data_IF_591839956483
#
_entry.id   IF_591839956483
#
_cell.length_a   1.000
_cell.length_b   1.000
_cell.length_c   1.000
_cell.angle_alpha   90.00
_cell.angle_beta   90.00
_cell.angle_gamma   90.00
#
_symmetry.space_group_name_H-M   'P 1'
#
loop_
_entity.id
_entity.type
_entity.pdbx_description
1 polymer ?
#
# COMPACT_ATOMS: atom_id res chain seq x y z
N UNK A 1 -7.14 -35.61 3.53
CA UNK A 1 -7.02 -34.42 3.24
C UNK A 1 -6.35 -34.11 1.84
N UNK A 2 -6.88 -33.89 1.21
CA UNK A 2 -6.03 -33.75 -0.38
C UNK A 2 -5.35 -32.09 -0.15
N UNK A 3 -4.08 -31.73 -1.02
CA UNK A 3 -3.41 -30.47 -0.36
C UNK A 3 -4.00 -29.28 -1.47
N UNK A 4 -4.25 -28.24 -0.92
CA UNK A 4 -4.82 -27.12 -1.70
C UNK A 4 -3.63 -27.01 -2.82
N UNK A 5 -4.32 -26.52 -3.66
CA UNK A 5 -3.13 -26.13 -5.08
C UNK A 5 -2.68 -24.79 -4.84
N UNK A 6 -1.30 -25.13 -5.20
CA UNK A 6 -0.62 -23.60 -4.78
C UNK A 6 -0.81 -22.26 -4.93
N UNK A 7 -1.61 -22.13 -6.19
CA UNK A 7 -2.32 -21.11 -7.09
C UNK A 7 -3.53 -20.63 -6.25
N UNK A 8 -4.21 -21.23 -5.51
CA UNK A 8 -5.19 -20.89 -4.43
C UNK A 8 -4.65 -19.85 -3.01
N UNK A 9 -3.47 -20.76 -2.80
CA UNK A 9 -2.40 -19.93 -1.87
C UNK A 9 -2.10 -18.78 -2.35
N UNK A 10 -1.69 -18.44 -3.28
CA UNK A 10 -0.93 -17.12 -3.75
C UNK A 10 -2.41 -16.02 -3.91
N UNK A 11 -3.47 -15.81 -4.19
CA UNK A 11 -4.70 -15.23 -4.36
C UNK A 11 -4.68 -15.11 -3.17
N UNK A 12 -4.76 -15.67 -1.84
CA UNK A 12 -5.19 -15.25 -0.59
C UNK A 12 -4.46 -14.41 -0.37
N UNK A 13 -3.05 -14.48 -0.27
CA UNK A 13 -1.63 -13.82 0.28
C UNK A 13 -1.56 -12.25 -0.44
N UNK A 14 -2.46 -11.78 -1.72
CA UNK A 14 -2.49 -10.85 -2.08
C UNK A 14 -3.86 -10.13 -1.57
N UNK A 15 -4.90 -10.90 -1.35
CA UNK A 15 -6.11 -10.11 -0.96
C UNK A 15 -6.58 -9.78 0.88
N UNK A 16 -4.77 -10.80 1.59
CA UNK A 16 -4.66 -10.33 2.61
C UNK A 16 -4.23 -9.13 3.18
N UNK A 17 -3.20 -9.03 2.51
CA UNK A 17 -2.99 -7.05 2.93
C UNK A 17 -3.98 -6.48 2.06
N UNK A 18 -5.17 -6.53 1.90
CA UNK A 18 -6.38 -5.62 1.60
C UNK A 18 -6.95 -5.83 2.84
N UNK A 19 -7.56 -7.18 2.64
CA UNK A 19 -8.70 -7.65 3.99
C UNK A 19 -8.18 -8.09 4.98
N UNK A 20 -6.81 -7.88 5.62
CA UNK A 20 -6.49 -7.39 7.10
C UNK A 20 -6.64 -6.34 7.58
N UNK A 21 -7.41 -4.94 6.90
CA UNK A 21 -7.42 -4.22 7.78
C UNK A 21 -8.95 -3.76 8.27
N UNK A 22 -9.92 -5.06 7.72
CA UNK A 22 -11.18 -4.76 8.13
C UNK A 22 -11.50 -4.89 9.62
N UNK A 23 -10.13 -5.31 10.43
CA UNK A 23 -10.78 -5.23 11.70
C UNK A 23 -10.65 -4.45 13.06
N UNK A 24 -10.11 -3.15 12.76
CA UNK A 24 -9.88 -2.30 12.97
C UNK A 24 -11.51 -1.06 13.46
N UNK A 25 -12.15 -2.16 14.58
CA UNK A 25 -13.19 -0.65 14.55
C UNK A 25 -12.62 0.64 15.17
N UNK A 26 -13.34 1.76 14.69
CA UNK A 26 -13.09 3.31 14.80
C UNK A 26 -13.39 3.48 15.79
N UNK A 27 -12.74 3.05 17.19
CA UNK A 27 -12.11 4.13 18.20
C UNK A 27 -11.18 5.68 18.00
N UNK A 28 -11.66 6.49 18.65
CA UNK A 28 -10.79 7.26 18.66
C UNK A 28 -8.96 7.33 19.03
N UNK A 29 -8.06 6.94 18.42
CA UNK A 29 -6.96 6.32 18.15
C UNK A 29 -6.10 7.69 18.86
N UNK A 30 -5.84 7.76 20.04
CA UNK A 30 -5.20 8.76 20.82
C UNK A 30 -3.65 8.73 20.25
N UNK A 31 -3.63 9.44 19.37
CA UNK A 31 -1.49 9.38 18.63
C UNK A 31 -0.89 9.22 19.99
N UNK A 32 0.09 7.93 19.36
CA UNK A 32 0.92 7.69 19.97
C UNK A 32 2.21 8.29 20.72
N UNK A 33 2.09 9.62 20.37
CA UNK A 33 3.70 10.30 20.26
C UNK A 33 3.04 11.68 21.73
N UNK A 34 2.33 11.01 22.51
CA UNK A 34 1.91 11.49 23.67
C UNK A 34 3.63 11.72 24.22
N UNK A 35 4.23 13.04 24.72
CA UNK A 35 5.61 13.04 25.40
C UNK A 35 6.39 12.37 25.70
N UNK A 36 7.11 11.00 25.86
CA UNK A 36 8.23 10.50 26.87
C UNK A 36 9.26 11.57 26.45
N UNK A 37 9.99 12.22 27.23
CA UNK A 37 10.95 13.22 26.97
C UNK A 37 11.74 12.35 26.25
N UNK A 38 12.51 12.88 25.16
CA UNK A 38 13.52 12.20 24.17
C UNK A 38 14.83 12.80 25.05
N UNK A 39 15.22 11.94 25.99
CA UNK A 39 16.72 12.45 26.85
C UNK A 39 17.36 12.28 25.97
N UNK A 40 18.23 13.58 25.76
CA UNK A 40 19.54 13.46 25.16
C UNK A 40 20.41 12.45 24.91
N UNK A 41 20.14 10.98 25.33
CA UNK A 41 20.86 10.11 25.58
C UNK A 41 21.53 9.55 24.57
N UNK A 42 22.99 10.01 24.67
CA UNK A 42 23.90 9.13 24.05
C UNK A 42 24.10 8.79 22.27
N UNK A 43 25.06 9.05 21.12
CA UNK A 43 25.17 8.44 20.16
C UNK A 43 25.51 7.41 20.07
N UNK A 44 24.97 6.09 21.11
CA UNK A 44 25.67 4.51 20.95
C UNK A 44 24.52 3.63 20.62
N UNK A 45 23.68 3.96 20.11
CA UNK A 45 22.27 2.48 19.90
C UNK A 45 21.72 2.76 18.32
N UNK A 46 22.44 3.46 17.26
CA UNK A 46 21.38 3.40 16.11
C UNK A 46 21.20 2.29 15.74
N UNK A 47 20.40 1.94 15.58
CA UNK A 47 20.44 0.53 14.82
C UNK A 47 21.24 0.20 13.44
N UNK A 48 22.22 -0.99 13.41
CA UNK A 48 22.95 -1.57 12.77
C UNK A 48 22.42 -2.74 11.88
N UNK A 49 21.27 -3.78 12.48
CA UNK A 49 20.84 -5.14 11.62
C UNK A 49 19.19 -4.90 12.11
N UNK A 50 18.88 -3.97 11.45
CA UNK A 50 17.38 -3.37 11.05
C UNK A 50 16.79 -5.00 10.25
N UNK A 51 15.60 -5.57 10.71
CA UNK A 51 14.72 -6.51 9.83
C UNK A 51 13.50 -5.12 9.68
N UNK A 52 13.23 -5.57 8.47
CA UNK A 52 11.98 -5.01 8.18
C UNK A 52 10.99 -6.00 7.54
N UNK A 53 9.86 -6.08 7.98
CA UNK A 53 8.81 -7.31 7.65
C UNK A 53 7.82 -6.47 6.97
N UNK A 54 7.84 -5.47 6.54
CA UNK A 54 6.97 -4.29 5.91
C UNK A 54 7.51 -3.64 4.73
N UNK A 55 7.19 -3.57 3.17
CA UNK A 55 7.96 -3.51 2.30
C UNK A 55 7.72 -2.01 1.95
N UNK A 56 6.35 -1.28 2.62
CA UNK A 56 6.85 0.26 2.61
C UNK A 56 8.19 0.97 3.37
N UNK A 57 8.16 0.40 4.95
CA UNK A 57 9.12 0.65 4.95
C UNK A 57 10.87 0.47 4.86
N UNK A 58 11.01 -1.14 4.34
CA UNK A 58 12.06 -1.17 3.46
C UNK A 58 12.29 0.25 2.75
N UNK A 59 11.20 0.17 2.09
CA UNK A 59 11.33 1.26 0.68
C UNK A 59 11.63 2.84 1.46
N UNK A 60 11.19 3.21 2.85
CA UNK A 60 11.82 4.51 3.43
C UNK A 60 12.80 4.34 3.73
N UNK A 61 13.54 2.93 3.99
CA UNK A 61 15.03 2.97 4.74
C UNK A 61 15.80 2.72 3.59
N UNK A 62 15.51 2.65 2.17
CA UNK A 62 16.02 2.84 1.25
C UNK A 62 16.29 4.33 0.50
N UNK A 63 15.34 4.92 0.97
CA UNK A 63 15.03 6.44 0.71
C UNK A 63 15.81 7.47 1.35
N UNK A 64 15.84 7.05 2.03
CA UNK A 64 16.20 7.98 3.77
C UNK A 64 18.03 7.10 3.59
N UNK A 65 18.55 6.33 2.92
CA UNK A 65 20.10 6.41 3.47
C UNK A 65 20.69 4.88 3.87
N UNK A 66 19.73 3.91 4.72
CA UNK A 66 19.31 3.26 5.70
C UNK A 66 19.21 1.78 5.56
N UNK A 67 19.51 1.32 3.83
CA UNK A 67 19.45 0.29 3.15
C UNK A 67 20.73 0.01 3.57
N UNK A 68 21.84 -0.36 3.60
CA UNK A 68 23.26 -0.81 4.00
C UNK A 68 22.57 -1.96 5.13
N UNK A 69 21.89 -0.92 5.95
CA UNK A 69 21.78 -1.98 7.56
C UNK A 69 20.81 -2.52 7.67
N UNK A 70 19.72 -2.78 6.45
CA UNK A 70 18.74 -3.98 6.90
C UNK A 70 19.58 -5.34 6.66
N UNK A 71 19.46 -6.24 7.62
CA UNK A 71 20.01 -7.28 7.59
C UNK A 71 18.78 -8.87 7.00
N UNK A 72 17.92 -8.33 7.08
CA UNK A 72 16.59 -9.03 6.27
C UNK A 72 15.08 -8.35 5.99
N UNK A 73 14.65 -8.80 5.31
CA UNK A 73 13.33 -8.06 4.79
C UNK A 73 11.97 -9.64 4.79
N UNK A 74 11.15 -9.21 4.43
CA UNK A 74 9.76 -10.08 4.06
C UNK A 74 10.20 -10.72 2.34
N UNK A 75 9.03 -11.94 2.46
CA UNK A 75 8.80 -12.12 1.20
C UNK A 75 8.15 -11.50 0.30
N UNK A 76 7.70 -10.43 0.46
CA UNK A 76 6.78 -9.50 -0.27
C UNK A 76 7.95 -8.10 -0.63
N UNK A 77 8.79 -7.85 -0.02
CA UNK A 77 9.91 -7.12 -0.68
C UNK A 77 10.52 -7.42 -1.89
N UNK A 78 10.37 -6.51 -2.88
CA UNK A 78 10.79 -6.77 -4.60
C UNK A 78 11.53 -5.49 -5.01
N UNK A 79 10.99 -4.65 -4.29
CA UNK A 79 11.73 -2.76 -4.55
C UNK A 79 12.60 -2.51 -3.01
N UNK A 80 13.51 -1.66 -3.32
CA UNK A 80 14.58 -1.57 -4.89
C UNK A 80 15.34 -2.75 -4.92
N UNK A 81 15.44 -3.06 -6.27
CA UNK A 81 15.82 -4.42 -6.15
C UNK A 81 17.28 -4.88 -5.40
N UNK A 82 17.93 -4.40 -5.05
CA UNK A 82 18.99 -4.16 -3.73
C UNK A 82 18.24 -5.51 -2.90
N UNK A 83 16.88 -5.24 -2.58
CA UNK A 83 16.13 -6.22 -1.54
C UNK A 83 16.44 -7.78 -2.11
N UNK A 84 16.72 -8.01 -3.27
CA UNK A 84 16.78 -9.35 -3.91
C UNK A 84 17.59 -10.25 -2.98
N UNK A 85 18.65 -9.57 -2.56
CA UNK A 85 19.87 -10.03 -2.09
C UNK A 85 20.08 -10.19 -0.49
N UNK A 86 18.70 -9.52 -0.22
CA UNK A 86 18.63 -9.88 1.59
C UNK A 86 18.26 -11.24 1.53
N UNK A 87 18.16 -11.63 3.40
CA UNK A 87 17.90 -12.54 3.27
C UNK A 87 16.21 -12.36 3.84
N UNK A 88 15.29 -13.66 3.35
CA UNK A 88 13.99 -13.38 3.44
C UNK A 88 13.59 -13.88 4.77
N UNK A 89 12.75 -13.26 5.53
CA UNK A 89 12.18 -13.82 6.68
C UNK A 89 11.01 -14.22 7.19
N UNK A 90 9.73 -14.42 6.26
CA UNK A 90 8.73 -14.56 6.24
C UNK A 90 7.75 -13.77 5.76
N UNK A 91 6.80 -13.37 5.97
CA UNK A 91 5.34 -12.37 5.91
C UNK A 91 5.38 -12.10 6.91
N UNK A 92 3.78 -11.35 6.82
CA UNK A 92 3.05 -10.66 7.37
C UNK A 92 2.00 -11.70 8.74
N UNK A 93 2.14 -12.74 7.48
CA UNK A 93 1.00 -13.69 8.37
C UNK A 93 1.98 -15.19 8.59
N UNK A 94 2.90 -14.93 8.64
CA UNK A 94 3.93 -16.14 8.89
C UNK A 94 5.44 -15.88 8.77
N UNK A 95 5.53 -15.16 9.70
CA UNK A 95 7.07 -14.56 10.40
C UNK A 95 7.51 -15.78 10.38
N UNK A 96 9.26 -16.03 10.05
CA UNK A 96 9.78 -17.26 10.24
C UNK A 96 10.61 -16.43 11.31
N UNK A 97 10.28 -16.62 12.74
CA UNK A 97 11.09 -15.79 14.07
C UNK A 97 12.17 -16.89 14.06
N UNK A 98 12.30 -17.90 14.20
CA UNK A 98 13.72 -18.31 14.08
C UNK A 98 15.04 -18.17 12.85
N UNK A 99 14.49 -17.65 12.26
CA UNK A 99 15.73 -17.30 11.16
C UNK A 99 15.56 -15.52 11.26
N UNK A 100 14.43 -15.11 11.52
CA UNK A 100 14.14 -13.78 11.69
C UNK A 100 15.18 -13.44 13.29
N UNK A 101 15.60 -14.18 14.09
CA UNK A 101 15.94 -13.97 15.19
C UNK A 101 18.10 -14.58 15.28
N UNK A 102 17.78 -15.72 14.26
CA UNK A 102 19.26 -15.59 13.88
C UNK A 102 20.13 -15.11 13.10
N UNK A 103 19.89 -13.55 12.59
CA UNK A 103 20.25 -13.18 12.11
C UNK A 103 20.68 -11.49 12.96
N UNK A 104 20.26 -11.91 14.41
CA UNK A 104 20.53 -10.87 15.40
C UNK A 104 20.48 -9.40 15.34
N UNK A 105 18.81 -9.10 15.25
CA UNK A 105 18.64 -8.08 14.56
C UNK A 105 18.45 -7.20 16.61
N UNK A 106 18.95 -5.63 15.93
CA UNK A 106 18.58 -4.93 16.58
C UNK A 106 17.79 -3.62 16.64
N UNK A 107 17.06 -4.14 15.70
CA UNK A 107 15.53 -3.36 15.17
C UNK A 107 14.96 -4.44 14.39
N UNK A 108 13.40 -4.57 14.70
CA UNK A 108 12.65 -4.93 14.08
C UNK A 108 11.68 -3.94 13.38
N UNK A 109 11.23 -4.19 12.12
CA UNK A 109 9.78 -3.24 11.89
C UNK A 109 8.54 -4.14 11.87
N UNK A 110 7.74 -4.11 12.11
CA UNK A 110 6.50 -4.82 12.45
C UNK A 110 5.01 -4.36 11.99
N UNK A 111 4.26 -4.73 11.41
CA UNK A 111 2.91 -4.32 11.17
C UNK A 111 2.25 -4.40 12.70
N UNK A 112 1.44 -3.70 13.64
CA UNK A 112 1.49 -3.05 14.40
C UNK A 112 0.17 -4.51 14.62
N UNK A 113 -0.55 -4.83 13.55
CA UNK A 113 -1.55 -6.45 13.95
C UNK A 113 -1.13 -7.38 14.34
N UNK A 114 0.39 -7.37 14.19
CA UNK A 114 1.22 -8.68 14.33
C UNK A 114 1.59 -8.76 15.82
N UNK A 115 0.39 -9.31 16.79
CA UNK A 115 0.57 -9.09 18.24
C UNK A 115 1.71 -10.79 19.06
N UNK A 116 0.84 -11.62 18.09
CA UNK A 116 1.61 -13.02 18.40
C UNK A 116 3.40 -12.40 18.51
N UNK A 117 3.84 -11.96 17.08
CA UNK A 117 5.55 -11.45 16.86
C UNK A 117 6.19 -10.82 18.07
N UNK A 118 4.64 -9.50 18.31
CA UNK A 118 5.52 -8.45 19.11
C UNK A 118 5.71 -9.12 20.23
N UNK A 119 5.17 -10.43 20.84
CA UNK A 119 5.30 -10.62 22.20
C UNK A 119 6.13 -11.88 21.85
N UNK A 120 6.88 -12.18 20.79
CA UNK A 120 7.95 -13.51 20.77
C UNK A 120 8.97 -12.23 20.63
N UNK A 121 8.91 -10.79 20.03
CA UNK A 121 10.17 -10.20 20.24
C UNK A 121 10.53 -9.67 21.71
N UNK A 122 9.66 -9.36 22.41
CA UNK A 122 9.58 -8.65 23.54
C UNK A 122 10.39 -9.59 24.40
N UNK A 123 9.64 -10.72 24.77
CA UNK A 123 10.17 -11.68 25.33
C UNK A 123 12.44 -11.90 24.79
N UNK A 124 12.61 -12.14 23.82
CA UNK A 124 13.55 -12.06 22.57
C UNK A 124 14.32 -10.51 23.52
N UNK A 125 13.95 -9.49 24.03
CA UNK A 125 14.14 -8.42 24.17
C UNK A 125 14.98 -7.37 22.95
N UNK A 126 14.40 -7.78 21.41
CA UNK A 126 14.41 -7.57 20.21
C UNK A 126 13.77 -5.69 20.10
N UNK A 127 14.32 -4.45 20.31
CA UNK A 127 13.43 -2.98 19.93
C UNK A 127 12.84 -3.76 18.52
N UNK A 128 11.63 -2.82 18.51
CA UNK A 128 10.56 -2.88 17.65
C UNK A 128 10.23 -1.68 17.40
N UNK A 129 9.83 -1.43 15.98
CA UNK A 129 9.22 -0.15 15.26
C UNK A 129 7.91 -0.64 14.44
N UNK A 130 6.74 -0.39 15.50
CA UNK A 130 5.10 -0.61 14.99
C UNK A 130 4.85 0.41 13.70
N UNK A 131 3.99 -0.42 12.64
CA UNK A 131 4.07 0.45 11.69
C UNK A 131 2.32 -0.19 11.39
N UNK A 132 1.75 1.00 11.41
CA UNK A 132 0.42 1.12 10.57
C UNK A 132 0.26 1.95 9.53
N UNK A 133 -0.56 2.15 9.04
CA UNK A 133 -1.28 3.06 8.16
C UNK A 133 -2.38 3.36 7.87
N UNK A 134 -3.39 4.60 7.71
CA UNK A 134 -4.65 4.53 7.45
C UNK A 134 -4.93 5.34 6.14
N UNK A 135 -3.93 6.58 6.00
CA UNK A 135 -4.34 7.05 4.68
C UNK A 135 -3.06 7.82 4.37
N UNK A 136 -2.73 8.55 3.15
CA UNK A 136 -1.83 9.04 2.29
C UNK A 136 -0.67 10.00 3.07
N UNK A 137 -1.20 10.70 4.39
CA UNK A 137 -0.10 11.67 5.26
C UNK A 137 0.31 10.66 5.79
N UNK A 138 0.26 9.53 6.73
CA UNK A 138 1.06 8.67 7.08
C UNK A 138 2.53 7.96 6.68
N UNK A 139 1.96 8.05 5.38
CA UNK A 139 3.55 7.39 4.62
C UNK A 139 4.57 8.50 4.73
N UNK A 140 4.39 9.62 5.11
CA UNK A 140 5.65 10.60 5.05
C UNK A 140 5.70 11.20 6.62
N UNK A 141 4.73 11.17 7.48
CA UNK A 141 4.76 11.03 8.84
C UNK A 141 5.90 9.47 9.13
N UNK A 142 5.58 8.75 9.00
CA UNK A 142 6.18 7.51 8.91
C UNK A 142 7.81 7.67 8.53
N UNK A 143 7.97 7.95 7.56
CA UNK A 143 9.08 8.29 7.12
C UNK A 143 10.47 8.97 8.32
N UNK A 144 9.69 9.86 8.09
CA UNK A 144 9.92 11.18 9.79
C UNK A 144 10.43 10.39 10.46
N UNK A 145 9.19 9.76 11.41
CA UNK A 145 9.36 8.78 12.76
C UNK A 145 10.79 7.85 12.62
N UNK A 146 10.47 6.96 11.35
CA UNK A 146 11.78 5.71 11.30
C UNK A 146 12.92 6.70 10.91
N UNK A 147 12.93 7.70 10.17
CA UNK A 147 14.20 8.54 10.52
C UNK A 147 14.63 8.77 11.63
N UNK A 148 13.84 9.49 12.40
CA UNK A 148 14.49 9.41 13.75
C UNK A 148 14.87 8.50 14.76
N UNK A 149 14.03 7.53 14.20
CA UNK A 149 14.74 6.26 14.84
C UNK A 149 16.04 5.28 14.74
N UNK A 150 16.30 5.31 13.53
CA UNK A 150 17.25 4.77 12.67
C UNK A 150 18.53 6.15 12.92
N UNK A 151 18.53 7.38 13.36
CA UNK A 151 19.62 8.67 13.32
C UNK A 151 19.61 8.78 12.22
N UNK A 152 18.23 8.94 10.60
CA UNK A 152 18.64 9.33 9.49
C UNK A 152 17.62 10.40 9.32
N UNK A 153 17.38 11.35 10.39
CA UNK A 153 16.41 11.89 10.76
C UNK A 153 16.20 13.40 9.50
N UNK A 154 17.54 13.75 9.11
CA UNK A 154 17.57 14.90 8.13
C UNK A 154 17.37 14.10 6.59
N UNK A 155 18.00 13.13 6.40
CA UNK A 155 17.66 12.39 5.19
C UNK A 155 16.20 12.18 4.83
N UNK A 156 15.37 11.53 6.12
CA UNK A 156 14.28 11.21 6.25
C UNK A 156 13.13 12.27 5.96
N UNK A 157 13.53 13.83 6.42
CA UNK A 157 12.93 14.90 6.05
C UNK A 157 12.88 15.06 4.61
N UNK A 158 14.11 15.39 3.89
CA UNK A 158 14.30 15.47 2.71
C UNK A 158 12.98 14.77 1.93
N UNK A 159 13.09 13.11 2.24
CA UNK A 159 13.07 12.24 1.66
C UNK A 159 10.97 12.40 1.58
N UNK A 160 10.50 12.84 2.53
CA UNK A 160 9.14 12.57 2.73
C UNK A 160 8.63 14.04 2.12
N UNK A 161 9.94 14.99 2.04
CA UNK A 161 9.44 16.69 1.64
C UNK A 161 9.00 16.41 0.09
N UNK A 162 9.95 15.56 -0.24
CA UNK A 162 10.02 15.57 -2.03
C UNK A 162 8.90 14.45 -2.10
N UNK A 163 8.51 13.81 -1.50
CA UNK A 163 7.43 12.99 -1.98
C UNK A 163 6.11 13.95 -1.65
N UNK A 164 5.86 14.98 -0.57
CA UNK A 164 5.09 15.71 -0.30
C UNK A 164 4.93 16.94 -1.21
N UNK A 165 6.42 17.40 -2.14
CA UNK A 165 5.73 18.50 -3.17
C UNK A 165 5.67 17.50 -4.90
N UNK A 166 6.14 16.59 -4.51
CA UNK A 166 5.79 15.82 -6.56
C UNK A 166 3.83 15.50 -6.42
N UNK A 167 3.74 14.96 -4.96
CA UNK A 167 1.83 14.92 -4.43
C UNK A 167 1.18 16.38 -5.23
N UNK A 168 1.75 17.20 -4.12
CA UNK A 168 1.09 18.30 -4.56
C UNK A 168 1.20 19.24 -5.56
N UNK A 169 2.55 18.95 -6.39
CA UNK A 169 2.44 19.36 -7.89
C UNK A 169 1.47 18.26 -8.52
N UNK A 170 0.87 17.05 -8.34
CA UNK A 170 0.05 16.36 -8.95
C UNK A 170 -1.16 17.13 -8.64
N UNK A 171 -1.56 17.02 -7.64
CA UNK A 171 -2.98 17.94 -7.43
C UNK A 171 -3.28 18.97 -7.77
N UNK A 172 -1.84 20.14 -7.79
CA UNK A 172 -2.24 21.48 -8.80
C UNK A 172 -2.34 21.16 -10.57
N UNK A 173 -2.33 20.46 -10.70
CA UNK A 173 -2.02 19.73 -12.15
C UNK A 173 -3.51 19.45 -12.69
N UNK A 174 -4.08 18.94 -12.12
CA UNK A 174 -5.83 18.66 -12.03
C UNK A 174 -6.65 19.50 -11.47
N UNK A 175 -6.34 20.02 -10.86
CA UNK A 175 -6.98 21.53 -9.75
C UNK A 175 -7.87 21.96 -11.11
N UNK A 176 -8.90 22.21 -10.45
CA UNK A 176 -10.18 22.91 -11.29
C UNK A 176 -10.48 22.27 -12.17
N UNK A 177 -9.89 21.10 -12.53
CA UNK A 177 -10.89 19.98 -13.27
C UNK A 177 -12.03 19.21 -12.95
N UNK A 178 -12.92 18.61 -13.95
CA UNK A 178 -14.08 18.09 -13.94
C UNK A 178 -13.72 16.48 -12.93
N UNK A 179 -14.53 16.31 -11.94
CA UNK A 179 -14.05 14.79 -11.08
C UNK A 179 -14.58 13.51 -11.71
N UNK A 180 -14.26 12.72 -12.11
CA UNK A 180 -15.38 11.95 -13.31
C UNK A 180 -15.03 11.02 -11.59
N UNK A 181 -16.69 10.27 -11.64
CA UNK A 181 -17.21 9.16 -10.69
C UNK A 181 -16.60 7.79 -11.11
N UNK A 182 -15.43 7.82 -10.32
CA UNK A 182 -14.57 6.77 -10.27
C UNK A 182 -14.73 5.63 -9.27
N UNK A 183 -14.85 4.13 -9.85
CA UNK A 183 -15.31 2.97 -8.89
C UNK A 183 -13.81 2.56 -9.08
N UNK A 184 -13.23 2.37 -8.05
CA UNK A 184 -11.35 2.00 -7.48
C UNK A 184 -11.71 0.58 -7.23
N UNK A 185 -11.21 -0.52 -8.35
CA UNK A 185 -11.51 -2.12 -8.14
C UNK A 185 -10.11 -2.39 -7.25
N UNK A 186 -9.86 -3.07 -5.85
CA UNK A 186 -8.72 -3.69 -5.84
C UNK A 186 -8.69 -5.45 -6.45
N UNK A 187 -9.80 -5.82 -7.08
CA UNK A 187 -9.62 -7.19 -7.53
C UNK A 187 -10.77 -7.61 -7.51
N UNK A 188 -11.13 -8.63 -8.17
CA UNK A 188 -12.38 -9.24 -8.60
C UNK A 188 -11.72 -10.70 -9.21
N UNK A 189 -12.50 -11.76 -9.02
CA UNK A 189 -12.28 -13.17 -10.16
C UNK A 189 -12.32 -13.16 -11.23
N UNK A 190 -10.63 -13.62 -11.85
CA UNK A 190 -10.15 -13.23 -13.15
C UNK A 190 -11.44 -13.92 -13.99
N UNK A 191 -11.60 -13.32 -15.16
CA UNK A 191 -12.50 -13.53 -16.30
C UNK A 191 -14.12 -13.82 -15.99
N UNK A 192 -14.05 -12.98 -14.72
CA UNK A 192 -15.37 -12.83 -14.17
C UNK A 192 -15.84 -11.34 -13.59
N UNK A 193 -17.27 -10.84 -13.28
CA UNK A 193 -17.65 -10.20 -12.73
C UNK A 193 -18.18 -10.25 -11.38
N UNK A 194 -17.29 -10.91 -10.61
CA UNK A 194 -17.48 -11.88 -9.27
C UNK A 194 -16.48 -11.49 -7.88
N UNK A 195 -16.88 -11.47 -7.07
CA UNK A 195 -15.93 -11.17 -5.58
C UNK A 195 -15.23 -9.66 -6.03
N UNK A 196 -15.75 -8.72 -6.89
CA UNK A 196 -15.53 -7.38 -7.01
C UNK A 196 -15.13 -6.81 -5.71
N UNK A 197 -14.08 -6.60 -5.06
CA UNK A 197 -13.27 -5.63 -4.08
C UNK A 197 -13.19 -4.30 -4.33
N UNK A 198 -13.97 -3.25 -4.14
CA UNK A 198 -13.44 -2.46 -4.15
C UNK A 198 -13.26 -1.33 -3.20
N UNK A 199 -12.40 -0.15 -3.73
CA UNK A 199 -12.11 1.20 -2.08
C UNK A 199 -13.80 1.94 -1.92
N UNK A 200 -13.83 1.55 -0.70
CA UNK A 200 -14.85 2.08 0.06
C UNK A 200 -14.89 3.24 0.57
N UNK A 201 -14.04 4.54 0.20
CA UNK A 201 -13.97 6.13 0.51
C UNK A 201 -12.84 6.08 1.43
N UNK A 202 -11.88 5.53 1.91
CA UNK A 202 -11.15 5.61 2.91
C UNK A 202 -9.86 4.57 2.72
N UNK A 203 -8.62 5.31 3.43
CA UNK A 203 -7.45 4.46 3.22
C UNK A 203 -6.60 5.19 2.26
N UNK A 204 -5.36 5.20 1.89
CA UNK A 204 -4.11 5.56 1.04
C UNK A 204 -5.22 5.98 -0.73
N UNK A 205 -5.38 4.44 -0.84
CA UNK A 205 -5.20 4.91 -2.58
C UNK A 205 -6.61 5.57 -2.98
N UNK A 206 -7.86 5.79 -1.79
CA UNK A 206 -8.76 6.36 -1.81
C UNK A 206 -8.06 7.81 -1.86
N UNK A 207 -7.05 8.13 -0.69
CA UNK A 207 -6.69 9.55 -0.76
C UNK A 207 -5.86 9.70 -2.11
N UNK A 208 -5.15 9.15 -2.77
CA UNK A 208 -4.29 9.01 -3.83
C UNK A 208 -5.40 9.37 -4.88
N UNK A 209 -6.39 8.42 -5.07
CA UNK A 209 -7.23 9.16 -6.30
C UNK A 209 -8.01 10.10 -6.05
N UNK A 210 -8.64 10.82 -4.74
CA UNK A 210 -9.09 11.93 -4.64
C UNK A 210 -7.99 13.27 -4.82
N UNK A 211 -6.89 13.13 -4.82
CA UNK A 211 -5.67 13.85 -4.83
C UNK A 211 -5.21 13.86 -6.31
N UNK A 212 -5.73 12.98 -7.29
CA UNK A 212 -5.56 12.82 -8.73
C UNK A 212 -6.65 13.23 -9.15
N UNK A 213 -7.70 13.73 -8.84
CA UNK A 213 -8.94 14.69 -9.51
C UNK A 213 -10.00 13.73 -9.88
N UNK A 214 -10.16 12.44 -9.05
CA UNK A 214 -11.08 11.19 -9.31
C UNK A 214 -12.14 11.73 -8.06
N UNK A 215 -13.47 11.52 -8.54
CA UNK A 215 -14.26 11.00 -7.30
C UNK A 215 -14.71 9.91 -6.90
N UNK A 216 -14.86 8.58 -5.77
CA UNK A 216 -14.98 7.89 -5.87
C UNK A 216 -16.06 7.76 -5.34
N UNK A 217 -16.58 6.54 -6.34
CA UNK A 217 -18.64 6.58 -6.12
C UNK A 217 -18.82 5.66 -5.01
N UNK A 218 -17.78 5.19 -3.65
CA UNK A 218 -18.67 4.61 -2.77
C UNK A 218 -17.60 5.79 -1.56
N UNK A 219 -17.21 6.89 -1.46
CA UNK A 219 -16.97 8.02 -0.95
C UNK A 219 -17.40 8.04 0.55
N UNK A 220 -19.04 7.97 0.54
CA UNK A 220 -19.94 8.41 0.89
C UNK A 220 -19.83 6.93 2.69
N UNK A 221 -18.91 5.67 1.91
CA UNK A 221 -19.24 4.51 3.12
C UNK A 221 -18.15 4.93 3.75
N UNK A 222 -17.13 5.40 3.72
CA UNK A 222 -15.72 5.46 4.65
C UNK A 222 -15.28 3.67 5.23
N UNK A 223 -15.11 3.21 4.28
CA UNK A 223 -14.85 1.99 4.49
C UNK A 223 -13.54 1.59 3.64
N UNK A 224 -12.41 0.65 4.36
CA UNK A 224 -11.28 0.81 3.83
C UNK A 224 -11.56 -0.07 1.86
N UNK A 225 -12.59 -1.58 1.66
CA UNK A 225 -13.11 -2.19 1.18
C UNK A 225 -14.51 -2.05 1.05
N UNK A 226 -15.32 -2.47 -0.08
CA UNK A 226 -16.15 -2.84 0.09
C UNK A 226 -16.44 -4.28 -0.96
N UNK A 227 -16.85 -4.86 -0.74
CA UNK A 227 -17.95 -6.36 -1.83
C UNK A 227 -18.72 -5.67 -3.03
N UNK A 228 -18.90 -5.31 -3.83
CA UNK A 228 -19.34 -5.19 -5.02
C UNK A 228 -20.46 -6.11 -5.65
N UNK A 229 -21.42 -6.04 -5.62
CA UNK A 229 -22.81 -6.75 -6.53
C UNK A 229 -22.52 -5.84 -7.70
N UNK A 230 -23.16 -6.88 -9.11
CA UNK A 230 -23.51 -5.81 -10.35
C UNK A 230 -24.39 -4.94 -10.16
N UNK A 231 -25.51 -4.82 -9.17
CA UNK A 231 -26.24 -3.94 -9.11
C UNK A 231 -26.23 -2.71 -8.29
N UNK A 232 -25.00 -3.03 -7.66
CA UNK A 232 -24.47 -2.01 -6.73
C UNK A 232 -23.58 -0.82 -7.86
N UNK A 233 -23.12 -1.53 -8.46
CA UNK A 233 -22.17 -0.70 -9.68
C UNK A 233 -22.73 -0.22 -10.60
N UNK A 234 -24.21 -1.24 -11.39
CA UNK A 234 -25.11 0.28 -11.81
C UNK A 234 -25.48 1.08 -11.23
N UNK A 235 -26.03 1.05 -9.61
CA UNK A 235 -26.74 2.22 -9.08
C UNK A 235 -25.47 2.83 -9.08
N UNK A 236 -24.33 2.96 -8.51
CA UNK A 236 -23.61 4.34 -8.32
C UNK A 236 -23.44 4.55 -9.59
N UNK A 237 -23.58 4.08 -11.00
CA UNK A 237 -22.97 4.68 -12.07
C UNK A 237 -21.51 4.78 -12.19
N UNK A 238 -20.81 4.48 -12.19
CA UNK A 238 -18.67 4.93 -12.77
C UNK A 238 -18.83 5.24 -13.97
N UNK A 239 -18.40 6.91 -13.97
CA UNK A 239 -18.10 7.32 -15.45
C UNK A 239 -16.13 6.68 -15.79
N UNK A 240 -15.64 6.03 -14.97
CA UNK A 240 -14.38 5.84 -15.08
C UNK A 240 -14.38 4.68 -14.00
N UNK A 241 -13.60 3.24 -14.53
CA UNK A 241 -13.05 2.07 -13.45
C UNK A 241 -11.58 1.83 -13.70
N UNK A 242 -11.26 1.85 -12.63
CA UNK A 242 -9.81 1.67 -12.50
C UNK A 242 -9.38 0.44 -11.90
N UNK A 243 -9.37 -0.63 -12.41
CA UNK A 243 -9.00 -2.20 -11.79
C UNK A 243 -7.15 -1.78 -11.74
N UNK A 244 -6.77 -2.12 -10.33
CA UNK A 244 -5.62 -2.58 -9.92
C UNK A 244 -4.96 -4.33 -10.03
N UNK A 245 -4.01 -4.37 -11.00
CA UNK A 245 -3.20 -5.55 -10.87
C UNK A 245 -2.09 -5.29 -10.36
N UNK A 246 -1.90 -6.76 -9.64
CA UNK A 246 0.17 -6.66 -8.83
C UNK A 246 -0.14 -8.30 -9.36
N UNK A 247 1.85 -7.91 -8.85
CA UNK A 247 2.31 -9.65 -8.80
C UNK A 247 2.11 -9.73 -10.12
N UNK A 248 1.96 -11.54 -10.05
CA UNK A 248 1.62 -12.76 -11.85
C UNK A 248 0.53 -12.84 -11.75
N UNK A 249 -0.45 -12.29 -11.34
CA UNK A 249 -1.85 -12.87 -11.33
C UNK A 249 -2.24 -12.64 -13.17
N UNK A 250 -2.06 -11.16 -13.02
CA UNK A 250 -2.55 -11.17 -14.79
C UNK A 250 -1.58 -10.37 -15.55
N UNK A 251 -1.09 -11.41 -16.60
CA UNK A 251 0.02 -10.97 -17.52
C UNK A 251 -0.44 -9.89 -18.17
N UNK A 252 0.32 -8.92 -18.64
CA UNK A 252 -0.24 -7.73 -19.30
C UNK A 252 -0.84 -7.69 -20.67
N UNK A 253 -0.35 -9.43 -21.35
CA UNK A 253 -0.95 -9.96 -22.94
C UNK A 253 -2.41 -10.29 -22.42
N UNK A 254 -2.73 -10.13 -20.91
CA UNK A 254 -4.49 -10.74 -20.61
C UNK A 254 -5.17 -9.67 -20.95
N UNK A 255 -4.70 -8.33 -20.38
CA UNK A 255 -5.47 -7.28 -19.91
C UNK A 255 -6.49 -6.96 -21.08
N UNK A 256 -6.56 -6.83 -22.03
CA UNK A 256 -7.75 -6.87 -23.18
C UNK A 256 -8.92 -7.64 -22.98
N UNK A 257 -8.42 -9.11 -22.44
CA UNK A 257 -9.46 -9.89 -22.25
C UNK A 257 -10.07 -9.72 -21.01
N UNK A 258 -9.35 -9.31 -20.03
CA UNK A 258 -9.75 -8.78 -18.39
C UNK A 258 -10.70 -7.55 -18.43
N UNK A 259 -10.02 -6.68 -19.10
CA UNK A 259 -10.96 -5.43 -19.47
C UNK A 259 -12.33 -6.04 -20.10
N UNK A 260 -11.89 -7.12 -21.14
CA UNK A 260 -13.63 -7.33 -21.81
C UNK A 260 -14.85 -8.00 -20.64
N UNK A 261 -14.33 -8.43 -19.43
CA UNK A 261 -15.32 -8.93 -19.16
C UNK A 261 -16.01 -7.96 -17.98
N UNK A 262 -15.94 -6.38 -18.37
CA UNK A 262 -16.90 -5.58 -18.26
C UNK A 262 -17.96 -5.38 -18.60
N UNK A 263 -17.77 -5.82 -20.53
CA UNK A 263 -19.37 -5.40 -20.78
C UNK A 263 -20.26 -6.36 -21.00
N UNK A 264 -20.42 -6.78 -19.86
CA UNK A 264 -21.30 -7.50 -19.40
C UNK A 264 -22.09 -6.70 -18.53
N UNK A 265 -21.70 -5.78 -18.19
CA UNK A 265 -22.56 -3.96 -17.73
C UNK A 265 -22.56 -3.34 -18.69
N UNK A 266 -23.41 -3.18 -19.99
CA UNK A 266 -22.99 -2.32 -21.00
C UNK A 266 -24.00 -0.88 -20.87
N UNK A 267 -24.20 -0.56 -20.05
CA UNK A 267 -24.96 0.69 -19.47
C UNK A 267 -24.52 1.01 -18.23
N UNK A 268 -23.66 0.46 -17.62
CA UNK A 268 -22.49 1.03 -17.04
C UNK A 268 -21.25 2.86 -17.77
N UNK A 269 -21.81 3.86 -17.49
CA UNK A 269 -21.30 4.93 -18.49
C UNK A 269 -19.53 4.60 -18.97
N UNK A 270 -18.65 3.83 -17.88
CA UNK A 270 -17.92 3.71 -17.75
C UNK A 270 -16.97 2.82 -19.11
N UNK A 271 -17.96 2.15 -18.99
CA UNK A 271 -18.36 0.49 -20.12
C UNK A 271 -18.82 1.25 -21.39
N UNK A 272 -19.61 1.57 -21.21
CA UNK A 272 -20.52 2.37 -22.67
C UNK A 272 -18.55 3.06 -23.47
N UNK A 273 -18.49 4.11 -22.28
CA UNK A 273 -17.96 5.23 -23.04
C UNK A 273 -16.15 4.65 -23.06
N UNK A 274 -16.02 3.05 -22.83
CA UNK A 274 -14.44 3.01 -23.07
C UNK A 274 -13.57 3.75 -21.80
N UNK A 275 -13.49 3.37 -20.92
CA UNK A 275 -12.72 4.14 -19.55
C UNK A 275 -13.00 2.80 -18.50
N UNK A 276 -12.87 1.87 -19.35
CA UNK A 276 -12.32 0.74 -17.86
C UNK A 276 -10.82 0.49 -18.12
N UNK A 277 -9.96 1.03 -17.40
CA UNK A 277 -8.48 0.89 -17.09
C UNK A 277 -7.84 0.02 -15.95
N UNK A 278 -7.30 -0.93 -16.80
CA UNK A 278 -6.22 -2.06 -15.86
C UNK A 278 -5.10 -1.60 -15.33
N UNK A 279 -4.75 -1.30 -14.49
CA UNK A 279 -2.97 -0.80 -13.98
C UNK A 279 -2.57 -1.55 -13.38
N UNK A 280 -1.35 -2.05 -13.50
CA UNK A 280 -0.38 -3.30 -13.17
C UNK A 280 0.61 -2.42 -12.48
N UNK A 281 1.20 -2.49 -11.31
CA UNK A 281 2.19 -2.18 -10.31
C UNK A 281 2.08 -2.59 -9.19
N UNK A 282 3.62 -2.58 -7.96
CA UNK A 282 3.40 -2.94 -6.71
C UNK A 282 3.28 -1.12 -6.44
N UNK A 283 3.21 -0.36 -6.51
CA UNK A 283 3.41 0.89 -6.05
C UNK A 283 1.53 1.21 -5.30
N UNK A 284 0.38 0.68 -6.10
CA UNK A 284 -0.46 0.68 -5.45
C UNK A 284 -1.23 0.15 -4.62
N UNK A 285 0.01 -1.08 -3.97
CA UNK A 285 -0.21 -2.03 -2.48
C UNK A 285 0.91 -1.85 -1.88
N UNK A 286 1.67 -0.88 -2.13
CA UNK A 286 3.01 -0.59 -0.50
C UNK A 286 2.93 1.10 -0.87
N UNK A 287 2.05 1.43 0.38
CA UNK A 287 2.18 2.58 1.26
C UNK A 287 3.22 2.98 1.29
N UNK A 288 4.39 3.27 0.58
CA UNK A 288 5.62 4.18 0.28
C UNK A 288 6.06 5.12 -0.39
N UNK A 289 7.16 5.48 -0.48
CA UNK A 289 7.68 6.63 -1.34
C UNK A 289 7.31 6.56 -2.87
N UNK A 290 6.95 5.39 -3.16
CA UNK A 290 6.52 5.37 -4.55
C UNK A 290 5.15 5.61 -5.17
N UNK A 291 4.35 5.78 -3.99
CA UNK A 291 2.77 6.29 -4.33
C UNK A 291 2.66 7.72 -5.10
N UNK A 292 3.86 8.40 -5.18
CA UNK A 292 3.89 9.35 -6.69
C UNK A 292 3.43 8.91 -7.70
N UNK A 293 3.98 7.50 -8.32
CA UNK A 293 3.93 7.49 -9.59
C UNK A 293 2.28 6.34 -9.10
N UNK A 294 2.16 5.86 -8.22
CA UNK A 294 0.15 6.00 -8.12
C UNK A 294 -0.48 6.89 -8.73
N UNK A 295 -0.49 7.54 -7.88
CA UNK A 295 -1.10 9.11 -8.38
C UNK A 295 -1.23 9.61 -9.65
N UNK A 296 0.40 9.85 -10.14
CA UNK A 296 0.52 10.28 -11.60
C UNK A 296 -0.25 9.13 -12.35
N UNK A 297 -0.16 8.12 -12.44
CA UNK A 297 -0.74 6.90 -13.06
C UNK A 297 -2.56 7.54 -12.84
N UNK A 298 -2.93 7.43 -11.99
CA UNK A 298 -4.04 7.97 -12.00
C UNK A 298 -4.39 8.89 -12.16
N UNK A 299 -3.86 10.19 -11.74
CA UNK A 299 -3.92 11.92 -12.75
C UNK A 299 -4.01 11.27 -14.05
N UNK A 300 -2.80 11.10 -14.69
CA UNK A 300 -2.93 10.42 -16.24
C UNK A 300 -4.35 9.68 -16.84
N UNK A 301 -4.64 8.81 -16.49
CA UNK A 301 -5.90 7.91 -16.27
C UNK A 301 -7.34 9.04 -16.14
N UNK A 302 -7.21 9.25 -15.04
CA UNK A 302 -8.27 10.43 -14.76
C UNK A 302 -8.50 11.48 -16.05
N UNK A 303 -7.52 12.16 -16.50
CA UNK A 303 -7.13 13.92 -16.92
C UNK A 303 -6.15 13.21 -18.36
N UNK A 304 -6.48 12.52 -19.04
CA UNK A 304 -5.25 12.00 -20.37
C UNK A 304 -4.96 13.30 -21.02
N UNK A 305 -5.32 14.83 -20.77
CA UNK A 305 -5.09 15.68 -21.85
C UNK A 305 -3.71 16.46 -20.43
N UNK A 306 -3.74 15.88 -19.36
CA UNK A 306 -2.89 16.16 -18.11
C UNK A 306 -1.03 16.09 -19.08
N UNK A 307 -1.33 14.32 -19.43
CA UNK A 307 -0.35 13.58 -19.77
C UNK A 307 0.52 13.86 -21.09
N UNK A 308 -0.06 14.96 -21.87
CA UNK A 308 0.69 15.26 -23.26
C UNK A 308 1.49 17.05 -23.20
N UNK A 309 2.71 16.74 -22.43
CA UNK A 309 3.54 17.84 -22.58
C UNK A 309 4.75 17.29 -22.60
#
# INVERSE_FOLDING_TARGET
>A
MAPVPTHLRRIAAAAAVVALLDTANAAPYASPHGGHGVSLAAAEDLPRRIISLVPATTEMLFAMGAGDRIAGVSNYDRFPPETARLPKVGGLLDPDVERLLSLKPDLVIVYDTQADLKRQLERAQVPMFPYAHRGLADITETMRALGVRVGAKTAADAAAARVEQQLAAIGRRVAGRPRPKTLLVFGRELGALRRVTASGGYGFLHDVLELAGGADVLGDLRKQSVDMSAEMILARAPEVIIELHYGDAVKPENFDAERRVWDALPSVPAVRNKRVHLLDGSEFVVPGPRIVLAAERFARTLHPEVGRK
#
